data_IF_913182654785
#
_entry.id   IF_913182654785
#
_cell.length_a   1.000
_cell.length_b   1.000
_cell.length_c   1.000
_cell.angle_alpha   90.00
_cell.angle_beta   90.00
_cell.angle_gamma   90.00
#
_symmetry.space_group_name_H-M   'P 1'
#
loop_
_entity.id
_entity.type
_entity.pdbx_description
1 polymer ?
#
# COMPACT_ATOMS: atom_id res chain seq x y z
N UNK A 1 7.17 0.60 2.57
CA UNK A 1 6.27 0.78 1.33
C UNK A 1 6.13 -0.07 0.23
N UNK A 2 7.88 -0.10 -0.14
CA UNK A 2 7.98 -0.39 -1.77
C UNK A 2 8.45 -2.19 -1.59
N UNK A 3 8.47 -2.26 -0.51
CA UNK A 3 8.79 -3.54 -0.24
C UNK A 3 6.94 -4.55 -0.08
N UNK A 4 6.13 -3.69 0.35
CA UNK A 4 4.89 -4.29 0.39
C UNK A 4 4.02 -3.98 -1.75
N UNK A 5 4.69 -3.11 -2.12
CA UNK A 5 4.32 -2.89 -3.31
C UNK A 5 4.96 -4.20 -4.27
N UNK A 6 6.48 -4.25 -4.49
CA UNK A 6 7.19 -5.81 -4.55
C UNK A 6 6.25 -7.12 -4.30
N UNK A 7 5.50 -7.31 -3.39
CA UNK A 7 5.04 -8.74 -2.90
C UNK A 7 3.88 -8.26 -3.12
N UNK A 8 2.98 -7.33 -3.60
CA UNK A 8 1.80 -6.92 -4.32
C UNK A 8 1.08 -7.24 -5.82
N UNK A 9 0.22 -7.96 -6.15
CA UNK A 9 0.14 -7.68 -7.75
C UNK A 9 -0.58 -6.13 -7.95
N UNK A 10 -0.04 -4.85 -7.92
CA UNK A 10 -0.62 -3.88 -7.81
C UNK A 10 0.85 -3.38 -8.87
N UNK A 11 0.54 -3.15 -10.30
CA UNK A 11 1.57 -2.74 -11.43
C UNK A 11 1.23 -1.39 -11.67
N UNK A 12 0.12 -0.51 -11.40
CA UNK A 12 0.04 0.87 -12.21
C UNK A 12 0.91 1.49 -11.03
N UNK A 13 1.92 2.09 -12.04
CA UNK A 13 2.94 3.52 -11.77
C UNK A 13 1.97 4.29 -11.24
N UNK A 14 0.89 4.94 -11.58
CA UNK A 14 -0.13 5.58 -11.07
C UNK A 14 -0.54 5.03 -9.45
N UNK A 15 -1.03 4.38 -9.49
CA UNK A 15 -2.04 3.67 -8.72
C UNK A 15 -0.18 3.83 -7.38
N UNK A 16 0.53 2.66 -7.62
CA UNK A 16 1.86 3.02 -6.81
C UNK A 16 2.29 3.96 -6.16
N UNK A 17 2.19 5.36 -7.13
CA UNK A 17 2.40 7.19 -6.76
C UNK A 17 1.62 7.15 -6.07
N UNK A 18 0.36 7.13 -6.28
CA UNK A 18 -0.90 7.49 -5.55
C UNK A 18 -1.04 6.76 -3.61
N UNK A 19 -0.82 5.85 -3.74
CA UNK A 19 -0.44 4.91 -2.30
C UNK A 19 0.54 5.64 -1.62
N UNK A 20 1.74 5.80 -2.42
CA UNK A 20 2.62 6.34 -1.76
C UNK A 20 3.18 8.11 -1.44
N UNK A 21 2.27 8.82 -2.12
CA UNK A 21 1.73 9.98 -1.95
C UNK A 21 1.20 10.05 -0.49
N UNK A 22 -0.22 9.30 -0.53
CA UNK A 22 -0.88 8.75 1.48
C UNK A 22 -0.34 8.13 1.97
N UNK A 23 0.59 7.18 1.85
CA UNK A 23 1.07 6.57 2.75
C UNK A 23 2.49 6.99 3.73
N UNK A 24 3.45 7.46 2.63
CA UNK A 24 4.69 7.89 2.89
C UNK A 24 4.84 9.69 2.87
N UNK A 25 3.90 10.11 1.60
CA UNK A 25 3.87 11.63 1.35
C UNK A 25 3.07 12.28 2.90
N UNK A 26 1.91 11.53 3.47
CA UNK A 26 1.02 11.84 4.16
C UNK A 26 0.18 13.20 3.41
N UNK A 27 0.06 12.49 2.20
CA UNK A 27 -1.21 13.50 1.15
C UNK A 27 -2.61 12.68 1.61
N UNK A 28 -3.46 13.91 2.08
CA UNK A 28 -5.28 13.51 2.22
C UNK A 28 -5.33 12.50 0.83
N UNK A 29 -6.34 11.71 1.30
CA UNK A 29 -6.96 10.74 0.26
C UNK A 29 -7.98 11.80 -1.09
N UNK A 30 -7.70 12.47 -0.30
CA UNK A 30 -8.64 13.90 -1.52
C UNK A 30 -7.63 14.21 -2.25
N UNK A 31 -6.79 14.75 -1.93
CA UNK A 31 -5.62 15.43 -2.81
C UNK A 31 -5.27 13.99 -3.59
N UNK A 32 -4.68 13.09 -3.35
CA UNK A 32 -4.48 11.98 -3.68
C UNK A 32 -5.28 11.42 -5.32
N UNK A 33 -7.07 10.96 -4.84
CA UNK A 33 -7.55 10.85 -5.73
C UNK A 33 -7.66 11.64 -6.89
N UNK A 34 -7.42 13.20 -6.57
CA UNK A 34 -8.00 14.12 -7.73
C UNK A 34 -6.45 14.20 -8.23
N UNK A 35 -4.90 14.15 -7.70
CA UNK A 35 -4.19 14.14 -8.62
C UNK A 35 -3.84 13.12 -9.38
N UNK A 36 -4.25 11.69 -8.67
CA UNK A 36 -4.12 10.86 -9.75
C UNK A 36 -5.38 10.01 -10.51
N UNK A 37 -6.32 11.06 -10.66
CA UNK A 37 -8.11 10.55 -10.95
C UNK A 37 -8.07 9.05 -10.62
N UNK A 38 -8.36 8.71 -9.19
CA UNK A 38 -8.64 7.32 -8.80
C UNK A 38 -10.05 7.92 -8.20
N UNK A 39 -10.72 7.27 -8.20
CA UNK A 39 -12.21 7.00 -7.50
C UNK A 39 -11.89 6.53 -6.15
N UNK A 40 -12.93 7.02 -5.50
CA UNK A 40 -12.87 6.84 -3.86
C UNK A 40 -12.88 4.93 -3.48
N UNK A 41 -13.66 4.30 -4.60
CA UNK A 41 -13.70 2.62 -4.81
C UNK A 41 -11.99 1.93 -4.96
N UNK A 42 -11.62 2.35 -5.63
CA UNK A 42 -10.32 1.91 -6.10
C UNK A 42 -9.06 2.66 -5.39
N UNK A 43 -9.33 3.52 -4.77
CA UNK A 43 -8.51 3.89 -3.54
C UNK A 43 -8.82 2.62 -2.72
N UNK A 44 -10.06 2.81 -2.11
CA UNK A 44 -9.86 2.03 -0.41
C UNK A 44 -9.69 0.77 -1.35
N UNK A 45 -10.29 0.13 -2.31
CA UNK A 45 -9.85 -1.54 -2.30
C UNK A 45 -8.42 -1.56 -2.51
N UNK A 46 -7.32 -0.89 -3.10
CA UNK A 46 -6.19 -1.06 -3.70
C UNK A 46 -5.47 -0.85 -1.80
N UNK A 47 -5.82 0.36 -0.74
CA UNK A 47 -5.59 0.35 0.55
C UNK A 47 -5.28 -0.94 1.26
N UNK A 48 -6.93 -1.66 1.06
CA UNK A 48 -7.39 -2.80 2.13
C UNK A 48 -6.59 -3.55 1.33
N UNK A 49 -5.84 -4.10 0.00
CA UNK A 49 -4.79 -5.15 -0.42
C UNK A 49 -3.63 -4.79 0.62
N UNK A 50 -3.33 -3.21 0.31
CA UNK A 50 -2.13 -3.35 1.29
C UNK A 50 -1.74 -3.37 2.88
N UNK A 51 -3.08 -3.25 3.51
CA UNK A 51 -3.31 -3.56 5.00
C UNK A 51 -3.20 -5.02 4.80
N UNK A 52 -4.07 -5.09 3.97
CA UNK A 52 -4.25 -7.40 4.45
C UNK A 52 -2.83 -7.58 3.63
N UNK A 53 -1.47 -7.16 2.98
CA UNK A 53 -0.13 -7.57 3.03
C UNK A 53 0.63 -7.58 3.80
N UNK A 54 0.32 -5.76 4.65
CA UNK A 54 0.79 -5.87 5.83
C UNK A 54 0.62 -6.34 6.85
N UNK A 55 -0.67 -6.43 7.14
CA UNK A 55 -1.23 -7.16 8.16
C UNK A 55 -0.27 -9.67 8.00
N UNK A 56 -0.11 -9.50 6.67
CA UNK A 56 0.48 -11.05 6.69
C UNK A 56 1.95 -11.08 6.68
N UNK A 57 2.67 -10.21 6.50
CA UNK A 57 3.81 -9.85 6.61
C UNK A 57 4.15 -9.46 7.93
N UNK A 58 3.24 -9.29 9.00
CA UNK A 58 3.62 -8.99 10.18
C UNK A 58 3.32 -10.52 10.84
N UNK A 59 2.39 -11.12 10.43
CA UNK A 59 2.02 -12.95 10.68
C UNK A 59 3.54 -13.44 10.51
N UNK A 60 4.25 -13.01 9.07
CA UNK A 60 5.19 -13.69 8.58
C UNK A 60 6.67 -13.34 9.61
N UNK A 61 6.92 -12.09 10.10
CA UNK A 61 8.05 -11.47 10.65
C UNK A 61 8.84 -12.15 11.50
N UNK A 62 8.33 -13.22 12.89
CA UNK A 62 8.31 -14.14 13.50
C UNK A 62 9.15 -15.12 13.35
N UNK A 63 9.47 -15.17 11.87
CA UNK A 63 9.67 -16.43 10.70
C UNK A 63 10.76 -16.15 10.53
N UNK A 64 11.45 -14.72 10.57
CA UNK A 64 12.49 -14.24 10.26
C UNK A 64 13.22 -13.43 11.50
N UNK A 65 12.09 -13.49 12.41
CA UNK A 65 13.64 -13.87 13.99
C UNK A 65 14.32 -14.93 14.63
N UNK A 66 15.51 -14.14 14.33
CA UNK A 66 16.01 -16.16 14.89
C UNK A 66 15.26 -16.63 16.47
N UNK A 67 14.72 -17.48 16.72
CA UNK A 67 14.77 -18.24 17.84
C UNK A 67 15.81 -18.78 18.32
N UNK A 68 16.87 -18.12 18.71
CA UNK A 68 17.64 -18.15 19.42
C UNK A 68 17.21 -18.60 21.04
#
# INVERSE_FOLDING_TARGET
FFLLIGISSIHSDRVILAMKDYLVGGHSRKEVCEKYQMNNGYFSTTLGRLIRLNALAARLAPYYTDES
#
